data_IF_636935825721
#
_entry.id   IF_636935825721
#
_cell.length_a   1.000
_cell.length_b   1.000
_cell.length_c   1.000
_cell.angle_alpha   90.00
_cell.angle_beta   90.00
_cell.angle_gamma   90.00
#
_symmetry.space_group_name_H-M   'P 1'
#
loop_
_entity.id
_entity.type
_entity.pdbx_description
1 polymer ?
#
# COMPACT_ATOMS: atom_id res chain seq x y z
N UNK A 1 1.91 -24.66 -12.59
CA UNK A 1 1.37 -24.30 -12.82
C UNK A 1 1.91 -23.34 -14.59
N UNK A 2 0.59 -23.60 -14.83
CA UNK A 2 1.11 -22.47 -16.06
C UNK A 2 0.91 -21.42 -16.38
N UNK A 3 2.29 -20.55 -17.05
CA UNK A 3 2.08 -19.25 -17.32
C UNK A 3 0.80 -18.59 -17.61
N UNK A 4 0.09 -19.20 -17.93
CA UNK A 4 -1.66 -18.60 -18.79
C UNK A 4 -2.10 -18.85 -17.24
N UNK A 5 -2.73 -19.62 -16.53
CA UNK A 5 -3.22 -19.87 -15.41
C UNK A 5 -2.42 -18.87 -14.39
N UNK A 6 -1.47 -18.37 -14.15
CA UNK A 6 -1.09 -18.00 -13.47
C UNK A 6 -1.32 -16.01 -14.05
N UNK A 7 -1.50 -15.85 -15.10
CA UNK A 7 -1.98 -14.77 -15.53
C UNK A 7 -3.38 -14.34 -15.35
N UNK A 8 -4.16 -15.91 -15.46
CA UNK A 8 -5.97 -15.63 -15.17
C UNK A 8 -6.21 -15.51 -13.71
N UNK A 9 -5.20 -16.25 -12.83
CA UNK A 9 -5.43 -16.23 -11.13
C UNK A 9 -5.23 -14.35 -10.69
N UNK A 10 -3.84 -13.85 -11.43
CA UNK A 10 -3.91 -12.58 -11.14
C UNK A 10 -5.38 -11.71 -11.39
N UNK A 11 -5.82 -11.52 -12.64
CA UNK A 11 -6.84 -11.33 -12.73
C UNK A 11 -7.89 -10.99 -11.96
N UNK A 12 -8.01 -12.60 -11.99
CA UNK A 12 -8.99 -12.84 -11.16
C UNK A 12 -8.92 -11.81 -9.54
N UNK A 13 -7.91 -12.00 -8.97
CA UNK A 13 -7.48 -11.79 -8.17
C UNK A 13 -7.95 -9.63 -8.25
N UNK A 14 -7.70 -9.45 -9.33
CA UNK A 14 -7.67 -7.56 -9.77
C UNK A 14 -9.02 -7.36 -9.53
N UNK A 15 -9.95 -7.90 -9.93
CA UNK A 15 -11.17 -8.33 -10.76
C UNK A 15 -12.45 -8.32 -8.81
N UNK A 16 -11.18 -9.20 -8.07
CA UNK A 16 -12.12 -9.14 -6.88
C UNK A 16 -12.40 -8.30 -6.26
N UNK A 17 -11.82 -6.48 -6.36
CA UNK A 17 -11.46 -5.56 -6.20
C UNK A 17 -12.87 -4.71 -6.31
N UNK A 18 -14.03 -4.25 -5.46
CA UNK A 18 -15.25 -3.79 -5.95
C UNK A 18 -15.14 -2.53 -6.98
N UNK A 19 -13.62 -1.73 -6.41
CA UNK A 19 -13.73 -0.41 -6.85
C UNK A 19 -12.09 -0.46 -8.13
N UNK A 20 -11.70 -1.75 -8.20
CA UNK A 20 -10.16 -2.04 -8.51
C UNK A 20 -10.09 -1.24 -10.04
N UNK A 21 -9.21 -1.57 -11.02
CA UNK A 21 -8.50 -1.48 -12.20
C UNK A 21 -9.60 -2.45 -12.98
N UNK A 22 -10.54 -1.93 -13.26
CA UNK A 22 -11.49 -3.08 -14.46
C UNK A 22 -11.01 -2.49 -15.70
N UNK A 23 -10.16 -1.05 -16.43
CA UNK A 23 -9.94 -0.94 -17.57
C UNK A 23 -8.23 -1.79 -17.44
N UNK A 24 -8.16 -2.35 -18.85
CA UNK A 24 -6.80 -2.80 -19.45
C UNK A 24 -5.68 -1.70 -19.05
N UNK A 25 -6.03 -0.20 -19.74
CA UNK A 25 -5.39 0.62 -19.79
C UNK A 25 -4.59 1.15 -18.58
N UNK A 26 -4.73 0.52 -17.29
CA UNK A 26 -4.41 1.04 -15.70
C UNK A 26 -3.47 -0.11 -15.26
N UNK A 27 -2.94 -0.79 -16.54
CA UNK A 27 -1.65 -2.01 -15.74
C UNK A 27 -1.47 -2.48 -16.91
N UNK A 28 0.28 -2.69 -16.78
CA UNK A 28 1.02 -3.14 -18.03
C UNK A 28 1.27 -4.72 -17.65
N UNK A 29 0.86 -5.38 -18.08
CA UNK A 29 0.97 -6.87 -17.43
C UNK A 29 2.17 -7.18 -18.93
N UNK A 30 3.51 -7.90 -18.40
CA UNK A 30 4.71 -8.21 -19.01
C UNK A 30 5.15 -9.11 -18.46
N UNK A 31 5.56 -10.50 -19.45
CA UNK A 31 5.98 -11.70 -18.91
C UNK A 31 7.55 -11.43 -18.89
N UNK A 32 8.13 -12.10 -17.64
CA UNK A 32 9.50 -11.86 -17.42
C UNK A 32 10.02 -13.12 -17.24
N UNK A 33 11.02 -13.32 -17.54
CA UNK A 33 11.82 -14.63 -17.51
C UNK A 33 13.32 -14.73 -16.90
N UNK A 34 13.36 -15.00 -14.95
CA UNK A 34 14.44 -14.67 -14.66
C UNK A 34 14.68 -16.47 -14.37
N UNK A 35 16.48 -16.42 -14.75
CA UNK A 35 16.98 -17.72 -14.29
C UNK A 35 16.36 -19.19 -14.77
N UNK A 36 15.60 -18.75 -16.37
CA UNK A 36 14.82 -19.83 -16.80
C UNK A 36 13.65 -20.20 -16.15
N UNK A 37 12.85 -19.40 -15.22
CA UNK A 37 11.88 -19.57 -14.58
C UNK A 37 10.79 -18.26 -15.30
N UNK A 38 9.62 -18.70 -15.72
CA UNK A 38 8.67 -17.71 -16.65
C UNK A 38 7.92 -17.03 -15.24
N UNK A 39 7.47 -15.71 -15.24
CA UNK A 39 6.53 -15.01 -14.41
C UNK A 39 6.12 -13.88 -15.23
N UNK A 40 5.19 -13.21 -14.53
CA UNK A 40 4.14 -12.31 -14.53
C UNK A 40 4.95 -10.91 -13.99
N UNK A 41 5.00 -9.82 -14.55
CA UNK A 41 5.24 -8.64 -14.21
C UNK A 41 3.97 -7.71 -14.02
N UNK A 42 3.04 -7.18 -13.24
CA UNK A 42 2.44 -6.13 -13.11
C UNK A 42 3.00 -5.04 -13.21
N UNK A 43 2.84 -4.07 -13.74
CA UNK A 43 3.22 -2.70 -13.78
C UNK A 43 2.24 -1.53 -13.00
N UNK A 44 2.01 -0.86 -12.20
CA UNK A 44 0.96 0.22 -11.76
C UNK A 44 1.43 1.42 -11.51
N UNK A 45 0.57 2.27 -12.17
CA UNK A 45 1.24 3.64 -12.21
C UNK A 45 0.13 4.75 -11.50
N UNK A 46 0.66 5.47 -10.37
CA UNK A 46 -0.07 6.42 -10.09
C UNK A 46 0.67 8.17 -10.42
N UNK A 47 0.22 8.96 -9.73
CA UNK A 47 0.12 10.42 -10.15
C UNK A 47 1.95 10.40 -10.00
N UNK A 48 2.17 10.14 -9.10
CA UNK A 48 3.45 10.30 -8.35
C UNK A 48 4.16 8.60 -7.72
N UNK A 49 3.78 7.73 -7.73
CA UNK A 49 4.45 6.59 -7.86
C UNK A 49 4.18 5.48 -8.78
N UNK A 50 5.09 4.29 -9.44
CA UNK A 50 5.25 3.45 -9.90
C UNK A 50 5.45 2.10 -8.93
N UNK A 51 4.46 1.44 -9.16
CA UNK A 51 4.89 -0.30 -8.44
C UNK A 51 4.98 -1.47 -9.72
N UNK A 52 6.04 -2.20 -9.41
CA UNK A 52 6.02 -3.14 -9.84
C UNK A 52 5.71 -4.67 -9.19
N UNK A 53 4.55 -5.28 -9.39
CA UNK A 53 4.34 -6.35 -8.62
C UNK A 53 4.88 -7.69 -9.60
N UNK A 54 5.19 -8.32 -9.16
CA UNK A 54 6.37 -10.09 -9.56
C UNK A 54 5.75 -11.20 -9.34
N UNK A 55 5.57 -11.58 -10.27
CA UNK A 55 5.00 -13.39 -9.08
C UNK A 55 5.36 -14.51 -10.22
N UNK A 56 5.35 -15.82 -9.57
CA UNK A 56 6.11 -16.79 -10.27
C UNK A 56 5.27 -17.84 -9.70
N UNK A 57 5.12 -19.13 -10.89
CA UNK A 57 4.67 -19.75 -10.47
C UNK A 57 5.35 -21.22 -9.42
N UNK A 58 4.26 -21.61 -9.15
CA UNK A 58 4.67 -23.15 -7.97
C UNK A 58 4.72 -23.47 -8.97
N UNK A 59 6.13 -24.99 -8.67
CA UNK A 59 6.70 -26.01 -8.89
C UNK A 59 6.62 -27.06 -8.05
N UNK A 60 6.56 -28.16 -8.10
CA UNK A 60 6.37 -29.25 -7.05
C UNK A 60 7.33 -28.75 -5.68
N UNK A 61 8.98 -28.11 -5.92
CA UNK A 61 9.02 -27.79 -4.31
C UNK A 61 9.17 -26.58 -4.22
N UNK A 62 8.33 -25.48 -4.76
CA UNK A 62 8.14 -24.35 -4.92
C UNK A 62 6.82 -23.81 -4.43
N UNK A 63 6.54 -22.93 -3.71
CA UNK A 63 5.11 -22.49 -3.15
C UNK A 63 4.71 -21.36 -4.11
N UNK A 64 5.72 -20.82 -5.39
CA UNK A 64 5.76 -20.06 -5.89
C UNK A 64 6.32 -18.65 -5.37
N UNK A 65 6.20 -17.14 -5.77
CA UNK A 65 6.36 -16.04 -5.39
C UNK A 65 5.47 -15.22 -5.79
N UNK A 66 5.03 -14.44 -4.78
CA UNK A 66 4.36 -12.65 -5.19
C UNK A 66 5.68 -11.78 -4.35
N UNK A 67 5.45 -10.57 -4.75
CA UNK A 67 6.08 -9.53 -4.28
C UNK A 67 6.32 -8.03 -5.03
N UNK A 68 5.79 -7.21 -4.61
CA UNK A 68 6.25 -5.66 -4.89
C UNK A 68 7.39 -4.95 -4.52
N UNK A 69 7.62 -4.01 -5.30
CA UNK A 69 8.50 -2.57 -5.02
C UNK A 69 7.17 -1.49 -5.48
N UNK A 70 7.43 -0.54 -4.74
CA UNK A 70 7.41 0.90 -4.93
C UNK A 70 8.57 2.07 -5.59
N UNK A 71 7.81 2.93 -6.33
CA UNK A 71 9.19 3.98 -6.90
C UNK A 71 8.58 4.66 -6.99
N UNK A 72 8.98 5.82 -6.43
CA UNK A 72 9.06 7.50 -6.84
C UNK A 72 9.36 7.58 -8.50
N UNK A 73 8.20 8.59 -9.40
CA UNK A 73 8.17 8.55 -10.31
C UNK A 73 9.39 9.92 -10.58
N UNK A 74 9.42 10.78 -9.80
CA UNK A 74 10.34 11.85 -9.81
C UNK A 74 10.94 12.09 -8.68
N UNK A 75 12.63 12.11 -9.23
CA UNK A 75 13.00 12.67 -7.67
C UNK A 75 12.92 13.67 -6.65
N UNK A 76 12.78 13.84 -5.37
CA UNK A 76 12.64 14.81 -5.01
C UNK A 76 13.78 15.90 -5.16
N UNK A 77 13.69 17.37 -4.40
CA UNK A 77 14.15 18.33 -4.82
C UNK A 77 15.21 18.33 -3.96
N UNK A 78 16.67 18.19 -5.05
CA UNK A 78 17.86 17.96 -4.34
C UNK A 78 18.29 16.57 -5.12
N UNK A 79 17.30 15.89 -5.11
CA UNK A 79 17.74 14.24 -5.74
C UNK A 79 18.07 14.34 -6.95
N UNK A 80 18.90 13.20 -7.85
CA UNK A 80 19.37 12.94 -9.05
C UNK A 80 19.16 11.34 -9.42
N UNK A 81 18.25 10.60 -8.56
CA UNK A 81 17.90 9.65 -7.96
C UNK A 81 16.37 9.32 -7.73
N UNK A 82 15.61 8.36 -7.94
CA UNK A 82 14.41 7.55 -7.39
C UNK A 82 14.52 7.21 -6.59
N UNK A 83 13.60 7.80 -5.17
CA UNK A 83 13.27 6.35 -4.07
C UNK A 83 12.44 5.19 -4.68
N UNK A 84 13.20 3.97 -4.35
CA UNK A 84 12.37 2.80 -3.77
C UNK A 84 12.55 2.05 -2.54
N UNK A 85 11.30 1.60 -2.28
CA UNK A 85 10.67 1.23 -1.10
C UNK A 85 10.26 0.06 -1.44
N UNK A 86 10.66 -1.66 -0.89
CA UNK A 86 10.25 -2.67 -0.77
C UNK A 86 8.80 -2.50 0.04
N UNK A 87 7.65 -3.58 -0.78
CA UNK A 87 6.58 -3.59 -0.26
C UNK A 87 6.47 -5.20 0.30
N UNK A 88 5.38 -5.71 0.86
CA UNK A 88 5.07 -6.99 0.92
C UNK A 88 5.66 -7.81 -0.13
N UNK A 89 5.90 -9.25 0.47
CA UNK A 89 6.58 -9.67 -0.53
C UNK A 89 6.71 -11.39 0.30
N UNK A 90 6.12 -12.45 -0.46
CA UNK A 90 5.79 -13.80 0.15
C UNK A 90 5.47 -15.04 -0.71
N UNK A 91 4.57 -16.08 -0.32
CA UNK A 91 4.29 -17.30 -1.27
C UNK A 91 2.91 -16.51 -2.17
N UNK A 92 3.09 -16.92 -3.67
CA UNK A 92 1.90 -16.92 -4.53
C UNK A 92 0.60 -17.29 -3.99
N UNK A 93 0.04 -16.45 -3.21
CA UNK A 93 -1.44 -16.46 -2.62
C UNK A 93 -2.18 -15.46 -2.63
N UNK A 94 -3.14 -15.55 -2.12
CA UNK A 94 -4.48 -14.47 -2.07
C UNK A 94 -4.09 -13.56 -0.60
N UNK A 95 -3.72 -14.32 0.47
CA UNK A 95 -3.12 -13.18 1.26
C UNK A 95 -1.77 -11.95 1.22
N UNK A 96 -0.56 -12.83 0.29
CA UNK A 96 0.58 -11.81 -0.03
C UNK A 96 -0.17 -10.72 -0.92
N UNK A 97 -1.07 -11.01 -2.14
CA UNK A 97 -1.66 -10.36 -2.74
C UNK A 97 -2.59 -9.16 -2.14
N UNK A 98 -3.30 -9.70 -0.78
CA UNK A 98 -3.94 -8.52 -0.19
C UNK A 98 -3.10 -7.29 0.67
N UNK A 99 -1.65 -8.15 1.16
CA UNK A 99 -1.47 -7.46 1.71
C UNK A 99 -0.14 -6.38 0.69
N UNK A 100 0.28 -7.52 -0.41
CA UNK A 100 1.03 -5.58 -1.24
C UNK A 100 -0.15 -4.39 -1.31
N UNK A 101 -1.53 -5.43 -2.01
CA UNK A 101 -2.57 -3.91 -1.64
C UNK A 101 -2.90 -2.93 -0.73
N UNK A 102 -2.63 -3.80 0.55
CA UNK A 102 -2.53 -3.03 1.78
C UNK A 102 -1.30 -2.06 1.77
N UNK A 103 0.03 -2.34 1.21
CA UNK A 103 1.17 -1.68 1.55
C UNK A 103 0.96 -0.47 0.19
N UNK A 104 0.32 -0.66 -1.07
CA UNK A 104 0.25 0.57 -2.16
C UNK A 104 -0.90 1.51 -1.66
N UNK A 105 -2.00 0.79 -0.98
CA UNK A 105 -2.83 1.97 -0.61
C UNK A 105 -2.38 2.63 0.86
N UNK A 106 -1.53 2.44 1.72
CA UNK A 106 -0.76 2.95 2.60
C UNK A 106 0.30 3.93 2.33
N UNK A 107 1.26 3.02 1.07
CA UNK A 107 2.23 4.15 0.63
C UNK A 107 1.62 5.53 -0.63
N UNK A 108 0.12 5.53 -0.49
CA UNK A 108 -0.65 6.14 -1.66
C UNK A 108 -0.85 7.09 -0.62
N UNK A 109 -1.17 7.05 0.68
CA UNK A 109 -1.89 7.72 2.03
C UNK A 109 -1.24 8.58 2.28
N UNK A 110 -1.54 10.03 2.13
CA UNK A 110 -0.53 11.30 3.11
C UNK A 110 -1.36 11.77 4.21
N UNK A 111 -0.46 12.07 5.34
CA UNK A 111 -0.79 12.77 6.43
C UNK A 111 -1.94 13.68 6.16
N UNK A 112 -2.83 13.84 6.69
CA UNK A 112 -3.54 15.36 6.58
C UNK A 112 -2.55 16.34 7.81
N UNK A 113 -2.37 16.99 7.46
CA UNK A 113 -1.50 17.89 7.61
C UNK A 113 -1.69 18.76 9.10
N UNK A 114 -2.98 19.12 9.36
CA UNK A 114 -4.01 19.40 10.58
C UNK A 114 -4.97 18.55 10.65
N UNK A 115 -5.68 18.00 11.95
CA UNK A 115 -6.14 17.35 11.94
C UNK A 115 -7.78 17.58 12.05
N UNK A 116 -8.92 17.45 11.10
CA UNK A 116 -10.20 17.53 11.10
C UNK A 116 -10.73 17.90 12.69
N UNK A 117 -10.03 18.72 13.88
CA UNK A 117 -10.89 19.12 14.75
C UNK A 117 -11.88 20.04 14.20
N UNK A 118 -11.45 21.38 13.29
CA UNK A 118 -11.95 22.35 12.85
C UNK A 118 -12.78 22.62 12.15
N UNK A 119 -13.27 21.49 11.44
CA UNK A 119 -14.58 21.52 10.48
C UNK A 119 -15.88 21.11 11.08
N UNK A 120 -16.13 20.61 12.26
CA UNK A 120 -17.14 20.59 13.06
C UNK A 120 -17.29 21.70 14.76
N UNK A 121 -16.46 22.60 14.74
CA UNK A 121 -17.05 23.72 15.87
C UNK A 121 -16.66 23.20 17.23
N UNK A 122 -16.03 22.03 17.25
CA UNK A 122 -15.93 21.67 18.62
C UNK A 122 -14.73 22.45 19.39
N UNK A 123 -14.96 23.93 20.04
CA UNK A 123 -13.80 24.10 20.65
C UNK A 123 -13.06 22.78 21.77
N UNK A 124 -11.42 23.08 21.07
CA UNK A 124 -10.55 22.16 22.45
C UNK A 124 -11.20 22.90 23.88
N UNK A 125 -11.47 22.31 24.88
CA UNK A 125 -10.94 22.40 26.32
C UNK A 125 -9.63 22.73 26.24
N UNK A 126 -9.18 24.13 26.92
CA UNK A 126 -8.24 24.28 27.10
C UNK A 126 -6.92 24.07 27.63
N UNK A 127 -5.77 23.60 27.06
CA UNK A 127 -4.52 22.63 26.40
C UNK A 127 -4.06 23.08 28.07
N UNK A 128 -3.81 22.15 29.16
CA UNK A 128 -3.07 21.70 30.00
C UNK A 128 -1.25 22.08 29.72
N UNK A 129 -1.47 23.44 29.96
CA UNK A 129 0.22 24.07 30.29
C UNK A 129 0.36 24.81 31.19
N UNK A 130 0.74 24.68 32.48
CA UNK A 130 1.14 25.70 33.32
C UNK A 130 0.32 26.72 33.88
N UNK A 131 -0.33 26.65 34.68
CA UNK A 131 -1.23 27.57 35.58
C UNK A 131 -1.85 26.49 36.99
N UNK A 132 -1.20 27.00 37.93
CA UNK A 132 -1.52 25.73 39.20
C UNK A 132 -2.19 26.69 39.21
N UNK A 133 -4.04 25.58 39.80
CA UNK A 133 -5.07 26.09 40.18
C UNK A 133 -4.82 25.87 41.83
N UNK A 134 -5.57 26.43 42.78
CA UNK A 134 -5.30 26.30 44.06
C UNK A 134 -6.67 25.00 43.89
N UNK A 135 -6.48 23.63 44.63
CA UNK A 135 -7.08 22.71 45.35
C UNK A 135 -8.28 23.32 46.51
N UNK A 136 -9.39 24.06 46.22
CA UNK A 136 -10.11 23.81 47.08
C UNK A 136 -10.87 22.66 47.13
N UNK A 137 -11.17 22.72 48.45
CA UNK A 137 -11.36 21.33 49.21
C UNK A 137 -13.02 21.06 49.44
N UNK A 138 -13.89 20.48 48.48
CA UNK A 138 -15.45 20.22 48.25
C UNK A 138 -15.43 20.05 49.68
N UNK A 139 -15.99 20.39 50.49
CA UNK A 139 -17.21 20.37 51.59
C UNK A 139 -18.46 19.71 50.99
N UNK A 140 -18.69 18.34 51.12
CA UNK A 140 -19.12 17.25 51.15
C UNK A 140 -20.64 18.13 52.43
N UNK A 141 -21.72 18.47 52.19
CA UNK A 141 -23.07 19.14 52.92
C UNK A 141 -23.86 17.36 52.74
N UNK A 142 -24.26 16.42 53.21
CA UNK A 142 -25.44 15.42 53.42
C UNK A 142 -25.67 15.57 55.39
#
# INVERSE_FOLDING_TARGET
MELQELKDQLVKWMDSIKYGYRDSDSYMMETESIDGKQGVRIVLFTDVNKYNIVAYAPSDDYSGYLGAMGSSRKPRAGEDWTRGNDLADGDFSQETWIEILGDIVGYELVKIHRSVKYLYGVEEPPSCRGAGIPIEEFKSEK
#
